data_IF_978574440545
#
_entry.id   IF_978574440545
#
_cell.length_a   1.000
_cell.length_b   1.000
_cell.length_c   1.000
_cell.angle_alpha   90.00
_cell.angle_beta   90.00
_cell.angle_gamma   90.00
#
_symmetry.space_group_name_H-M   'P 1'
#
loop_
_entity.id
_entity.type
_entity.pdbx_description
1 polymer ?
#
# COMPACT_ATOMS: atom_id res chain seq x y z
N UNK A 1 49.89 9.52 27.96
CA UNK A 1 48.89 8.57 27.60
C UNK A 1 48.44 8.64 26.81
N UNK A 2 48.92 7.84 26.02
CA UNK A 2 48.87 8.19 24.25
C UNK A 2 47.67 6.78 23.98
N UNK A 3 46.47 7.70 24.28
CA UNK A 3 44.59 7.64 23.39
C UNK A 3 45.35 6.71 22.15
N UNK A 4 44.95 5.40 22.44
CA UNK A 4 45.28 4.40 20.73
C UNK A 4 44.46 4.75 19.90
N UNK A 5 44.59 5.87 18.54
CA UNK A 5 43.66 6.27 17.86
C UNK A 5 42.72 5.46 16.58
N UNK A 6 43.36 4.04 16.67
CA UNK A 6 43.29 2.92 15.90
C UNK A 6 41.77 1.89 16.88
N UNK A 7 41.87 2.32 18.47
CA UNK A 7 40.66 1.61 19.02
C UNK A 7 39.28 2.71 18.84
N UNK A 8 39.42 3.53 18.66
CA UNK A 8 38.23 5.12 18.15
C UNK A 8 37.78 4.41 16.83
N UNK A 9 38.40 4.49 16.36
CA UNK A 9 38.52 4.27 14.60
C UNK A 9 37.04 2.72 14.67
N UNK A 10 37.53 1.49 15.16
CA UNK A 10 37.10 0.35 15.21
C UNK A 10 35.61 0.60 15.87
N UNK A 11 35.53 1.43 16.78
CA UNK A 11 34.15 1.40 17.41
C UNK A 11 33.22 2.02 16.84
N UNK A 12 33.61 3.00 15.66
CA UNK A 12 32.77 4.01 14.77
C UNK A 12 32.26 3.56 13.67
N UNK A 13 33.32 2.32 13.40
CA UNK A 13 32.74 1.67 12.15
C UNK A 13 32.54 -0.03 12.52
N UNK A 14 32.33 -0.35 13.74
CA UNK A 14 30.99 -1.40 14.40
C UNK A 14 29.66 -0.21 14.69
N UNK A 15 29.71 0.47 14.99
CA UNK A 15 28.86 1.60 15.19
C UNK A 15 27.84 1.44 13.57
N UNK A 16 28.35 1.88 12.52
CA UNK A 16 27.45 1.81 11.24
C UNK A 16 27.43 0.48 10.91
N UNK A 17 27.90 -0.66 11.41
CA UNK A 17 27.61 -1.92 10.92
C UNK A 17 26.38 -2.46 11.58
N UNK A 18 26.08 -1.75 12.98
CA UNK A 18 25.01 -2.12 13.54
C UNK A 18 23.70 -0.84 13.44
N UNK A 19 24.26 0.09 12.94
CA UNK A 19 22.92 0.78 12.34
C UNK A 19 22.13 0.26 10.86
N UNK A 20 22.97 -0.55 10.08
CA UNK A 20 22.47 -0.98 8.79
C UNK A 20 21.56 -2.10 8.93
N UNK A 21 21.36 -2.92 10.17
CA UNK A 21 20.81 -4.00 10.11
C UNK A 21 19.30 -3.70 10.65
N UNK A 22 18.98 -2.15 10.40
CA UNK A 22 17.04 -2.04 10.36
C UNK A 22 16.52 -1.89 9.35
N UNK A 23 17.45 -1.87 8.34
CA UNK A 23 16.54 -0.98 6.78
C UNK A 23 16.21 -2.36 5.69
N UNK A 24 15.81 -3.61 6.81
CA UNK A 24 14.94 -4.40 5.96
C UNK A 24 13.60 -3.90 6.12
N UNK A 25 12.87 -2.81 5.68
CA UNK A 25 11.44 -2.98 6.15
C UNK A 25 11.11 -3.86 4.79
N UNK A 26 10.05 -4.89 5.59
CA UNK A 26 9.24 -5.88 4.93
C UNK A 26 8.08 -5.26 4.23
N UNK A 27 8.68 -5.41 2.80
CA UNK A 27 7.70 -4.75 2.08
C UNK A 27 6.68 -5.68 1.88
N UNK A 28 5.15 -6.00 2.66
CA UNK A 28 4.09 -6.85 2.17
C UNK A 28 3.34 -6.35 1.11
N UNK A 29 2.85 -6.94 0.71
CA UNK A 29 1.67 -6.66 -0.64
C UNK A 29 0.46 -7.81 -0.33
N UNK A 30 -0.07 -6.78 -0.34
CA UNK A 30 -1.71 -7.22 -0.11
C UNK A 30 -2.88 -6.51 -0.55
N UNK A 31 -4.21 -6.95 -0.89
CA UNK A 31 -5.31 -6.64 -1.48
C UNK A 31 -6.25 -5.66 -0.81
N UNK A 32 -7.09 -4.53 -1.44
CA UNK A 32 -7.67 -4.00 -0.83
C UNK A 32 -8.76 -4.57 -1.82
N UNK A 33 -10.42 -4.24 -1.24
CA UNK A 33 -11.51 -4.38 -1.81
C UNK A 33 -12.49 -2.77 -1.96
N UNK A 34 -12.37 -2.22 -3.10
CA UNK A 34 -13.65 -1.58 -3.09
C UNK A 34 -14.61 -1.49 -3.91
N UNK A 35 -15.92 -1.02 -3.13
CA UNK A 35 -17.18 -1.01 -3.97
C UNK A 35 -17.48 -0.02 -4.28
N UNK A 36 -18.44 0.21 -5.49
CA UNK A 36 -18.75 1.70 -5.86
C UNK A 36 -20.58 1.50 -6.60
N UNK A 37 -21.14 2.77 -6.65
CA UNK A 37 -22.33 2.56 -7.20
C UNK A 37 -22.20 4.29 -8.04
N UNK A 38 -22.65 3.77 -9.13
CA UNK A 38 -23.13 5.15 -10.11
C UNK A 38 -24.02 5.17 -10.72
N UNK A 39 -24.58 6.51 -11.45
CA UNK A 39 -25.99 6.42 -12.35
C UNK A 39 -25.52 5.38 -14.05
N UNK A 40 -24.02 5.62 -13.98
CA UNK A 40 -23.38 5.08 -15.23
C UNK A 40 -22.27 4.22 -14.64
N UNK A 41 -21.78 3.05 -15.75
CA UNK A 41 -20.57 2.36 -15.04
C UNK A 41 -19.89 2.89 -14.98
N UNK A 42 -19.19 3.71 -15.65
CA UNK A 42 -18.27 4.85 -14.98
C UNK A 42 -17.99 5.26 -13.87
N UNK A 43 -19.05 6.06 -13.75
CA UNK A 43 -18.85 6.44 -12.44
C UNK A 43 -18.86 5.59 -10.97
N UNK A 44 -19.65 4.29 -11.29
CA UNK A 44 -19.80 3.01 -10.20
C UNK A 44 -18.34 2.50 -10.25
N UNK A 45 -17.64 2.60 -10.99
CA UNK A 45 -16.31 2.38 -11.49
C UNK A 45 -14.92 3.31 -10.48
N UNK A 46 -15.10 4.17 -11.10
CA UNK A 46 -14.56 5.54 -10.23
C UNK A 46 -15.07 5.69 -8.92
N UNK A 47 -16.16 5.83 -8.32
CA UNK A 47 -16.39 5.28 -7.04
C UNK A 47 -15.69 4.38 -6.00
N UNK A 48 -15.74 3.41 -6.95
CA UNK A 48 -15.04 1.67 -6.61
C UNK A 48 -13.18 1.84 -6.19
N UNK A 49 -12.91 2.45 -7.18
CA UNK A 49 -11.34 2.99 -7.46
C UNK A 49 -10.95 3.58 -6.34
N UNK A 50 -11.91 5.03 -6.21
CA UNK A 50 -11.48 5.88 -4.96
C UNK A 50 -11.36 5.09 -3.51
N UNK A 51 -12.70 4.27 -3.51
CA UNK A 51 -12.71 4.02 -2.01
C UNK A 51 -11.18 2.39 -1.55
N UNK A 52 -11.27 1.74 -3.11
CA UNK A 52 -10.00 1.05 -2.91
C UNK A 52 -8.72 1.92 -2.39
N UNK A 53 -8.81 3.07 -3.33
CA UNK A 53 -7.48 3.31 -3.13
C UNK A 53 -7.31 3.95 -1.47
N UNK A 54 -8.64 4.86 -1.35
CA UNK A 54 -8.83 5.61 -0.09
C UNK A 54 -7.92 4.58 1.27
N UNK A 55 -8.78 3.53 1.00
CA UNK A 55 -8.35 2.22 1.91
C UNK A 55 -7.16 1.81 2.20
N UNK A 56 -6.59 1.85 0.54
CA UNK A 56 -4.99 1.53 0.65
C UNK A 56 -3.86 2.42 1.74
N UNK A 57 -4.37 3.54 1.26
CA UNK A 57 -3.71 4.73 1.67
C UNK A 57 -3.88 4.91 3.47
N UNK A 58 -5.02 4.52 3.95
CA UNK A 58 -5.65 4.62 5.51
C UNK A 58 -5.11 3.53 5.92
N UNK A 59 -4.97 2.47 5.45
CA UNK A 59 -3.57 1.35 5.83
C UNK A 59 -2.07 1.31 5.99
N UNK A 60 -1.50 2.75 5.41
CA UNK A 60 -0.21 3.21 5.06
C UNK A 60 0.25 2.36 3.90
N UNK A 61 -0.54 1.88 3.03
CA UNK A 61 -0.23 1.51 1.78
C UNK A 61 -0.07 2.35 0.91
N UNK A 62 1.00 1.59 -0.61
CA UNK A 62 1.50 2.49 -1.30
C UNK A 62 0.76 1.56 -2.67
N UNK A 63 -0.08 2.30 -3.40
CA UNK A 63 -1.25 1.95 -4.40
C UNK A 63 0.12 1.14 -5.52
N UNK A 64 -0.26 0.18 -6.17
CA UNK A 64 0.25 -1.25 -7.31
C UNK A 64 -0.98 -0.52 -8.55
N UNK A 65 -1.43 0.55 -8.41
CA UNK A 65 -2.28 0.82 -9.23
C UNK A 65 -3.13 -0.09 -10.65
N UNK A 66 -2.80 -1.38 -10.10
CA UNK A 66 -3.16 -2.76 -9.94
C UNK A 66 -4.52 -3.00 -10.13
N UNK A 67 -5.44 -2.66 -11.10
CA UNK A 67 -6.83 -2.75 -10.21
C UNK A 67 -7.48 -4.56 -11.23
N UNK A 68 -8.43 -5.03 -10.70
CA UNK A 68 -8.69 -5.95 -11.03
C UNK A 68 -10.26 -6.01 -10.89
N UNK A 69 -11.49 -5.88 -11.73
CA UNK A 69 -13.00 -5.92 -11.70
C UNK A 69 -13.24 -6.94 -11.60
N UNK A 70 -14.00 -7.48 -9.85
CA UNK A 70 -14.11 -8.65 -9.47
C UNK A 70 -16.34 -8.81 -9.76
N UNK A 71 -16.24 -7.56 -9.64
CA UNK A 71 -18.56 -7.62 -9.86
C UNK A 71 -18.29 -6.24 -11.19
N UNK A 72 -19.15 -6.15 -12.11
CA UNK A 72 -19.53 -5.17 -12.57
C UNK A 72 -20.88 -5.27 -13.02
N UNK A 73 -22.15 -5.21 -12.67
CA UNK A 73 -23.35 -5.23 -12.87
C UNK A 73 -24.10 -4.19 -12.81
N UNK A 74 -25.60 -3.57 -13.91
CA UNK A 74 -26.61 -2.77 -13.73
C UNK A 74 -27.89 -3.76 -12.31
N UNK A 75 -28.12 -2.54 -11.53
CA UNK A 75 -28.83 -3.65 -9.97
C UNK A 75 -30.40 -3.15 -10.41
N UNK A 76 -31.34 -3.60 -10.82
CA UNK A 76 -32.73 -3.04 -11.66
C UNK A 76 -33.31 -2.65 -9.90
N UNK A 77 -33.15 -3.23 -9.24
CA UNK A 77 -33.85 -2.98 -7.62
C UNK A 77 -33.41 -1.81 -6.97
N UNK A 78 -32.71 -1.26 -7.63
CA UNK A 78 -31.65 0.23 -6.90
C UNK A 78 -31.78 1.12 -7.91
N UNK A 79 -31.67 0.62 -9.65
CA UNK A 79 -31.40 1.36 -10.45
C UNK A 79 -29.79 2.12 -10.45
N UNK A 80 -29.23 1.51 -9.89
CA UNK A 80 -27.83 1.89 -10.21
C UNK A 80 -26.86 1.04 -10.78
N UNK A 81 -25.51 1.13 -11.38
CA UNK A 81 -24.63 0.35 -11.51
C UNK A 81 -23.75 -0.04 -10.01
N UNK A 82 -23.39 -1.08 -9.91
CA UNK A 82 -22.33 -1.53 -9.18
C UNK A 82 -21.09 -2.08 -9.69
N UNK A 83 -19.93 -1.85 -9.03
CA UNK A 83 -18.74 -1.97 -9.29
C UNK A 83 -17.97 -2.52 -7.99
N UNK A 84 -17.23 -4.18 -8.05
CA UNK A 84 -16.27 -4.01 -6.82
C UNK A 84 -15.21 -4.48 -7.32
N UNK A 85 -14.17 -3.93 -7.25
CA UNK A 85 -12.53 -4.35 -7.47
C UNK A 85 -11.58 -4.44 -6.44
N UNK A 86 -11.27 -4.92 -6.66
CA UNK A 86 -9.26 -5.50 -6.43
C UNK A 86 -8.21 -4.12 -6.57
N UNK A 87 -7.48 -4.01 -5.63
CA UNK A 87 -6.91 -3.02 -5.56
C UNK A 87 -5.61 -3.51 -4.99
N UNK A 88 -4.74 -3.49 -5.50
CA UNK A 88 -3.05 -4.32 -4.88
C UNK A 88 -2.49 -3.06 -4.56
N UNK A 89 -1.98 -3.44 -2.63
CA UNK A 89 -1.14 -2.29 -2.16
C UNK A 89 -0.36 -2.74 -1.86
N UNK A 90 0.87 -2.25 -1.32
CA UNK A 90 2.34 -2.17 -0.62
C UNK A 90 2.28 -1.65 0.87
N UNK A 91 2.91 -1.99 1.62
CA UNK A 91 3.08 -1.47 3.13
C UNK A 91 4.85 -1.80 3.47
N UNK A 92 5.44 -1.26 4.02
CA UNK A 92 6.69 -1.04 4.73
C UNK A 92 6.83 -1.09 5.99
N UNK A 93 6.49 -2.39 7.02
CA UNK A 93 7.00 -2.39 8.25
C UNK A 93 7.81 -2.35 8.60
#
# INVERSE_FOLDING_TARGET
MKMNKYRAVGAALLMSVVFSGAALAARHHYQVIGEGYGHDRDQAYEAASYYANRSCYLGWGESTQEETILVEEFQPSSGYWYVKLSLGCFSDD
#
